data_IF_979798440070
#
_entry.id   IF_979798440070
#
_cell.length_a   1.000
_cell.length_b   1.000
_cell.length_c   1.000
_cell.angle_alpha   90.00
_cell.angle_beta   90.00
_cell.angle_gamma   90.00
#
_symmetry.space_group_name_H-M   'P 1'
#
loop_
_entity.id
_entity.type
_entity.pdbx_description
1 polymer ?
#
# COMPACT_ATOMS: atom_id res chain seq x y z
N UNK A 1 34.73 4.56 -13.75
CA UNK A 1 33.80 5.62 -13.93
C UNK A 1 32.95 5.05 -13.76
N UNK A 2 32.09 4.54 -12.48
CA UNK A 2 31.26 4.01 -11.52
C UNK A 2 29.76 3.96 -12.65
N UNK A 3 29.23 3.53 -13.19
CA UNK A 3 28.07 3.76 -14.33
C UNK A 3 27.06 4.20 -13.15
N UNK A 4 26.37 5.58 -13.23
CA UNK A 4 24.93 5.95 -12.61
C UNK A 4 24.62 5.12 -12.63
N UNK A 5 23.95 4.31 -13.12
CA UNK A 5 22.97 3.08 -12.98
C UNK A 5 23.21 2.37 -11.83
N UNK A 6 24.70 1.93 -12.28
CA UNK A 6 24.79 0.54 -11.23
C UNK A 6 25.30 1.16 -9.58
N UNK A 7 25.63 2.43 -9.45
CA UNK A 7 25.87 3.21 -8.00
C UNK A 7 23.88 2.93 -7.59
N UNK A 8 23.15 3.80 -8.69
CA UNK A 8 21.89 3.62 -8.13
C UNK A 8 21.19 2.60 -7.54
N UNK A 9 21.04 1.32 -8.32
CA UNK A 9 20.88 0.25 -8.54
C UNK A 9 21.75 -0.75 -6.76
N UNK A 10 22.74 -0.73 -6.51
CA UNK A 10 23.64 -0.86 -5.26
C UNK A 10 22.84 0.03 -4.13
N UNK A 11 22.51 0.94 -4.31
CA UNK A 11 22.45 2.04 -3.25
C UNK A 11 20.53 1.93 -3.06
N UNK A 12 19.78 1.20 -4.36
CA UNK A 12 18.26 0.88 -4.11
C UNK A 12 18.41 -0.43 -3.09
N UNK A 13 18.95 -1.19 -3.37
CA UNK A 13 19.67 -2.43 -2.80
C UNK A 13 19.90 -2.49 -0.84
N UNK A 14 20.52 -1.34 -0.74
CA UNK A 14 20.96 -0.73 0.57
C UNK A 14 19.49 -0.54 1.25
N UNK A 15 18.68 0.59 0.80
CA UNK A 15 17.58 0.99 1.04
C UNK A 15 16.75 -0.62 1.24
N UNK A 16 16.48 -1.43 0.43
CA UNK A 16 15.37 -2.37 0.63
C UNK A 16 15.55 -3.17 1.59
N UNK A 17 16.90 -3.50 1.54
CA UNK A 17 17.42 -4.57 2.94
C UNK A 17 17.09 -3.73 4.30
N UNK A 18 16.80 -2.31 4.17
CA UNK A 18 16.33 -1.75 5.63
C UNK A 18 14.68 -1.80 5.98
N UNK A 19 14.10 -2.10 4.87
CA UNK A 19 12.50 -1.22 4.53
C UNK A 19 11.68 -2.47 5.04
N UNK A 20 12.12 -3.78 4.57
CA UNK A 20 11.46 -4.68 5.30
C UNK A 20 11.29 -5.58 6.27
N UNK A 21 10.04 -4.92 6.85
CA UNK A 21 9.94 -5.13 8.81
C UNK A 21 9.41 -6.29 8.59
N UNK A 22 9.06 -6.95 9.75
CA UNK A 22 8.26 -8.31 10.11
C UNK A 22 6.70 -8.00 10.01
N UNK A 23 6.20 -6.61 9.82
CA UNK A 23 4.82 -6.43 9.14
C UNK A 23 4.77 -6.34 8.09
N UNK A 24 5.82 -5.84 7.05
CA UNK A 24 5.56 -5.69 6.19
C UNK A 24 7.16 -4.43 5.32
N UNK A 25 6.80 -4.03 4.08
CA UNK A 25 7.50 -2.87 3.81
C UNK A 25 7.23 -1.59 4.24
N UNK A 26 8.20 -0.79 5.47
CA UNK A 26 8.19 0.22 5.51
C UNK A 26 8.36 1.28 4.24
N UNK A 27 7.61 2.23 4.38
CA UNK A 27 8.00 4.05 3.26
C UNK A 27 9.49 4.35 3.90
N UNK A 28 9.72 4.46 5.24
CA UNK A 28 11.20 4.60 5.43
C UNK A 28 11.67 4.36 7.03
N UNK A 29 12.85 4.23 7.24
CA UNK A 29 13.19 3.18 8.42
C UNK A 29 13.38 4.26 9.72
N UNK A 30 13.33 5.36 9.24
CA UNK A 30 13.61 6.66 9.80
C UNK A 30 12.61 7.44 9.98
N UNK A 31 12.25 7.36 8.85
CA UNK A 31 11.52 9.00 8.83
C UNK A 31 9.72 8.61 8.78
N UNK A 32 9.29 7.49 8.30
CA UNK A 32 8.19 6.63 8.27
C UNK A 32 8.30 5.33 8.46
N UNK A 33 8.60 4.85 9.94
CA UNK A 33 8.66 3.25 10.26
C UNK A 33 7.14 2.85 10.20
N UNK A 34 6.39 3.19 9.07
CA UNK A 34 4.99 2.35 9.26
C UNK A 34 4.77 1.97 7.47
N UNK A 35 3.69 0.68 7.49
CA UNK A 35 3.61 0.24 6.45
C UNK A 35 2.66 0.69 5.75
N UNK A 36 2.64 1.43 4.88
CA UNK A 36 2.06 2.58 4.37
C UNK A 36 1.42 1.81 3.04
N UNK A 37 0.00 1.76 3.02
CA UNK A 37 -1.04 1.54 1.60
C UNK A 37 0.02 1.09 0.18
N UNK A 38 0.30 3.01 -0.35
CA UNK A 38 0.55 3.00 -1.53
C UNK A 38 2.51 3.19 -1.50
N UNK A 39 2.87 3.47 -0.41
CA UNK A 39 4.17 3.34 -0.58
C UNK A 39 4.87 1.25 -0.54
N UNK A 40 4.43 1.12 0.03
CA UNK A 40 4.53 -0.52 0.33
C UNK A 40 4.01 -1.39 -0.99
N UNK A 41 3.42 -1.00 -1.21
CA UNK A 41 2.91 -1.56 -3.23
C UNK A 41 3.71 -1.00 -4.30
N UNK A 42 4.02 0.48 -3.83
CA UNK A 42 4.62 0.96 -5.36
C UNK A 42 6.63 0.36 -5.01
N UNK A 43 7.03 0.13 -3.59
CA UNK A 43 8.39 -0.23 -3.67
C UNK A 43 8.41 -1.85 -3.89
N UNK A 44 7.40 -2.44 -3.68
CA UNK A 44 7.00 -3.50 -4.02
C UNK A 44 7.77 -4.04 -5.47
N UNK A 45 6.90 -3.28 -6.52
CA UNK A 45 7.51 -3.37 -8.23
C UNK A 45 9.28 -3.14 -8.53
N UNK A 46 9.84 -3.09 -7.35
CA UNK A 46 11.47 -3.18 -7.18
C UNK A 46 11.74 -4.50 -6.51
N UNK A 47 11.28 -4.32 -4.51
CA UNK A 47 11.76 -5.67 -4.04
C UNK A 47 11.03 -7.04 -4.36
N UNK A 48 10.13 -7.80 -5.11
CA UNK A 48 9.74 -8.85 -5.37
C UNK A 48 10.55 -9.42 -7.01
N UNK A 49 11.99 -8.10 -7.39
CA UNK A 49 12.78 -8.51 -8.32
C UNK A 49 13.91 -8.61 -7.45
N UNK A 50 13.76 -8.15 -6.27
CA UNK A 50 15.23 -7.95 -5.68
C UNK A 50 15.42 -9.36 -4.78
N UNK A 51 16.64 -10.38 -5.21
CA UNK A 51 16.28 -11.63 -3.99
C UNK A 51 16.35 -11.36 -2.41
N UNK A 52 15.13 -12.26 -1.56
CA UNK A 52 15.32 -12.03 -0.19
C UNK A 52 14.08 -11.18 0.17
N UNK A 53 13.79 -10.58 -0.82
CA UNK A 53 12.66 -9.45 -0.35
C UNK A 53 11.09 -9.50 -1.16
N UNK A 54 11.09 -10.95 -1.51
CA UNK A 54 9.90 -11.25 -2.57
C UNK A 54 8.41 -11.37 -1.81
N UNK A 55 8.39 -11.55 -0.91
CA UNK A 55 7.57 -12.02 0.39
C UNK A 55 7.45 -10.60 0.98
N UNK A 56 8.07 -9.60 0.95
CA UNK A 56 7.83 -8.16 1.60
C UNK A 56 6.36 -7.86 1.48
N UNK A 57 5.73 -7.55 -0.30
CA UNK A 57 4.54 -7.20 -0.63
C UNK A 57 3.88 -8.22 0.27
N UNK A 58 3.31 -9.70 0.44
CA UNK A 58 2.80 -9.81 0.76
C UNK A 58 2.39 -10.11 2.57
N UNK A 59 3.50 -9.65 3.25
CA UNK A 59 3.08 -9.57 4.39
C UNK A 59 2.38 -8.38 4.67
N UNK A 60 2.86 -6.86 3.59
CA UNK A 60 2.45 -5.54 3.79
C UNK A 60 0.78 -5.94 3.92
N UNK A 61 0.63 -6.67 2.36
CA UNK A 61 -1.25 -7.10 2.18
C UNK A 61 -1.89 -7.84 3.11
N UNK A 62 -1.23 -8.44 4.05
CA UNK A 62 -1.81 -9.24 5.05
C UNK A 62 -2.12 -8.38 6.50
N UNK A 63 -0.65 -7.51 6.29
CA UNK A 63 -0.95 -6.47 8.01
C UNK A 63 -1.84 -5.58 7.48
N UNK A 64 -1.79 -4.86 6.09
CA UNK A 64 -3.50 -3.77 5.55
C UNK A 64 -4.41 -4.80 6.31
N UNK A 65 -4.60 -5.69 5.97
CA UNK A 65 -6.09 -6.60 5.46
C UNK A 65 -6.38 -6.96 7.15
N UNK A 66 -5.51 -7.52 8.42
CA UNK A 66 -5.89 -7.54 9.33
C UNK A 66 -6.34 -6.29 9.92
N UNK A 67 -6.38 -4.96 9.64
CA UNK A 67 -6.74 -3.65 10.18
C UNK A 67 -7.70 -3.19 9.31
N UNK A 68 -8.26 -3.92 8.30
CA UNK A 68 -9.25 -3.40 7.17
C UNK A 68 -10.65 -2.72 8.65
N UNK A 69 -11.50 -1.65 8.70
CA UNK A 69 -12.27 -1.20 9.13
C UNK A 69 -13.42 -2.21 8.55
N UNK A 70 -14.33 -2.55 9.62
CA UNK A 70 -15.75 -3.15 9.27
C UNK A 70 -16.25 -3.06 7.56
N UNK A 71 -16.31 -1.51 7.61
CA UNK A 71 -17.12 -1.19 6.14
C UNK A 71 -15.71 -1.34 5.30
N UNK A 72 -14.76 -1.81 5.71
CA UNK A 72 -13.69 -2.06 4.11
C UNK A 72 -12.84 -0.89 3.80
N UNK A 73 -12.46 0.18 4.49
CA UNK A 73 -11.59 0.85 4.76
C UNK A 73 -10.45 0.24 4.77
N UNK A 74 -9.29 0.08 4.19
CA UNK A 74 -8.07 -0.21 4.11
C UNK A 74 -7.22 1.02 4.84
N UNK A 75 -6.75 1.24 6.25
CA UNK A 75 -5.81 2.10 6.88
C UNK A 75 -4.73 2.63 5.50
N UNK A 76 -4.66 4.16 6.13
CA UNK A 76 -3.41 4.63 4.89
C UNK A 76 -2.19 3.83 5.55
N UNK A 77 -2.27 3.84 6.81
CA UNK A 77 -0.68 3.25 7.21
C UNK A 77 -0.67 2.41 8.40
N UNK A 78 0.28 1.48 8.56
CA UNK A 78 0.23 0.39 10.34
C UNK A 78 1.58 0.92 11.03
N UNK A 79 1.85 1.40 11.73
CA UNK A 79 2.72 1.66 12.56
C UNK A 79 3.83 0.13 12.92
N UNK A 80 4.89 -0.06 12.71
CA UNK A 80 6.03 -1.05 12.81
C UNK A 80 5.77 -1.33 14.72
N UNK A 81 6.65 0.40 15.03
CA UNK A 81 6.49 0.17 16.70
C UNK A 81 5.15 -0.64 17.27
N UNK A 82 3.85 -0.33 16.44
CA UNK A 82 2.66 -0.88 17.30
C UNK A 82 2.23 -1.88 17.09
N UNK A 83 2.40 -2.24 15.65
CA UNK A 83 1.23 -2.91 14.92
C UNK A 83 -0.11 -2.74 14.81
N UNK A 84 -0.54 -1.64 15.00
CA UNK A 84 -1.74 -0.93 14.45
C UNK A 84 -1.71 0.27 13.70
N UNK A 85 -2.77 0.34 13.38
CA UNK A 85 -3.21 1.44 12.18
C UNK A 85 -2.98 2.71 12.99
N UNK A 86 -2.38 3.25 12.39
CA UNK A 86 -2.41 5.39 12.35
C UNK A 86 -3.49 6.12 12.21
N UNK A 87 -4.03 6.77 12.90
CA UNK A 87 -4.83 7.88 12.24
C UNK A 87 -4.24 9.03 11.73
N UNK A 88 -3.05 9.18 11.76
CA UNK A 88 -2.53 10.49 10.59
C UNK A 88 -2.53 10.03 9.81
N UNK A 89 -3.01 11.39 9.03
CA UNK A 89 -3.24 10.99 7.53
C UNK A 89 -4.47 9.62 6.84
N UNK A 90 -5.02 9.35 7.90
CA UNK A 90 -6.31 8.82 8.19
C UNK A 90 -7.09 8.83 6.54
N UNK A 91 -7.15 10.12 6.68
CA UNK A 91 -8.27 10.14 5.37
C UNK A 91 -7.30 9.79 3.49
N UNK A 92 -8.17 8.31 3.61
CA UNK A 92 -7.28 7.89 2.19
C UNK A 92 -7.74 7.49 1.33
N UNK A 93 -8.21 7.99 0.36
CA UNK A 93 -8.98 6.71 -0.47
C UNK A 93 -8.00 6.44 -1.45
N UNK A 94 -6.51 6.55 -1.69
CA UNK A 94 -6.20 5.82 -2.57
C UNK A 94 -5.43 4.66 -1.71
N UNK A 95 -5.45 4.15 -0.70
CA UNK A 95 -5.25 3.32 -0.05
C UNK A 95 -5.32 2.11 0.08
N UNK A 96 -7.21 1.98 -0.54
CA UNK A 96 -8.13 0.51 -0.87
C UNK A 96 -7.53 0.34 -2.88
N UNK A 97 -7.26 1.43 -3.26
CA UNK A 97 -6.77 1.55 -4.77
C UNK A 97 -5.75 0.59 -4.79
N UNK A 98 -4.42 0.65 -4.06
CA UNK A 98 -3.36 0.79 -4.16
C UNK A 98 -3.00 -0.88 -3.47
N UNK A 99 -4.48 -1.32 -2.46
CA UNK A 99 -4.45 -2.53 -1.79
C UNK A 99 -4.88 -3.60 -3.25
N UNK A 100 -5.65 -3.74 -3.64
CA UNK A 100 -6.62 -3.46 -4.92
C UNK A 100 -5.44 -4.30 -5.93
N UNK A 101 -4.95 -3.48 -6.31
CA UNK A 101 -3.45 -3.31 -7.21
C UNK A 101 -2.47 -4.30 -6.49
N UNK A 102 -1.93 -4.19 -5.16
CA UNK A 102 -0.51 -4.83 -4.66
C UNK A 102 -1.15 -6.65 -4.42
N UNK A 103 -2.31 -6.80 -4.79
CA UNK A 103 -3.17 -8.18 -4.83
C UNK A 103 -3.01 -8.66 -6.43
N UNK A 104 -3.06 -7.71 -7.13
CA UNK A 104 -2.52 -7.94 -8.67
C UNK A 104 -1.45 -8.14 -9.18
N UNK A 105 -0.77 -7.61 -8.41
CA UNK A 105 0.91 -7.37 -8.69
C UNK A 105 1.75 -9.01 -7.86
N UNK A 106 1.17 -9.30 -6.69
CA UNK A 106 1.57 -10.12 -5.57
C UNK A 106 0.97 -11.82 -6.49
N UNK A 107 -0.05 -11.19 -7.45
CA UNK A 107 -0.79 -12.52 -7.62
C UNK A 107 0.09 -12.98 -9.63
N UNK A 108 0.11 -12.03 -10.01
CA UNK A 108 1.06 -11.68 -10.84
C UNK A 108 2.39 -12.31 -10.81
N UNK A 109 2.67 -12.02 -9.68
CA UNK A 109 4.53 -12.49 -9.59
C UNK A 109 4.44 -13.81 -9.19
N UNK A 110 3.50 -14.29 -8.36
CA UNK A 110 3.54 -15.52 -7.37
C UNK A 110 2.68 -16.46 -8.42
N UNK A 111 1.70 -16.13 -8.94
CA UNK A 111 0.52 -17.31 -9.39
C UNK A 111 -0.27 -18.28 -8.06
N UNK A 112 0.03 -17.26 -7.18
CA UNK A 112 -0.63 -17.60 -5.69
C UNK A 112 -2.17 -17.86 -5.86
N UNK A 113 -2.99 -18.53 -5.97
CA UNK A 113 -4.65 -18.62 -6.22
C UNK A 113 -4.89 -18.61 -4.56
N UNK A 114 -4.03 -19.16 -3.82
CA UNK A 114 -4.56 -20.06 -2.70
C UNK A 114 -4.69 -18.69 -1.80
N UNK A 115 -3.33 -17.85 -1.88
CA UNK A 115 -3.75 -16.33 -1.21
C UNK A 115 -4.37 -15.07 -1.81
N UNK A 116 -4.57 -15.13 -2.94
CA UNK A 116 -5.47 -14.50 -3.36
C UNK A 116 -7.20 -14.88 -3.00
N UNK A 117 -7.50 -16.46 -3.01
CA UNK A 117 -8.73 -16.98 -2.58
C UNK A 117 -9.20 -16.26 -0.90
N UNK A 118 -7.64 -16.72 -0.21
CA UNK A 118 -7.50 -16.37 0.92
C UNK A 118 -8.37 -14.42 1.44
N UNK A 119 -7.48 -13.75 0.91
CA UNK A 119 -7.69 -12.42 0.76
C UNK A 119 -9.16 -11.86 -0.21
N UNK A 120 -9.52 -12.14 -0.58
CA UNK A 120 -10.77 -12.15 -1.77
C UNK A 120 -11.91 -11.74 -0.63
N UNK A 121 -12.04 -11.77 0.75
CA UNK A 121 -13.06 -10.92 1.17
C UNK A 121 -12.97 -9.51 1.48
N UNK A 122 -12.03 -9.75 2.01
CA UNK A 122 -10.88 -8.18 2.09
C UNK A 122 -10.66 -6.95 0.96
N UNK A 123 -10.51 -7.95 -0.47
CA UNK A 123 -10.68 -6.96 -1.21
C UNK A 123 -12.19 -6.64 -2.00
N UNK A 124 -13.12 -7.92 -1.57
CA UNK A 124 -14.69 -7.61 -1.82
C UNK A 124 -14.81 -6.73 -0.96
N UNK A 125 -14.82 -6.11 -0.16
CA UNK A 125 -15.25 -5.05 0.99
C UNK A 125 -14.24 -3.70 0.86
N UNK A 126 -13.03 -3.69 0.29
CA UNK A 126 -11.79 -2.71 -0.21
C UNK A 126 -12.87 -1.95 -1.48
N UNK A 127 -13.53 -2.91 -2.53
CA UNK A 127 -13.94 -2.31 -3.59
C UNK A 127 -15.08 -1.86 -3.12
N UNK A 128 -16.13 -2.56 -2.33
CA UNK A 128 -17.85 -1.96 -1.59
C UNK A 128 -17.03 -0.81 -1.09
N UNK A 129 -16.23 -0.58 -0.26
CA UNK A 129 -15.79 0.79 0.28
C UNK A 129 -15.63 2.37 -0.79
N UNK A 130 -15.15 1.77 -1.64
CA UNK A 130 -14.80 2.46 -3.09
C UNK A 130 -15.81 3.13 -3.63
N UNK A 131 -16.73 2.24 -3.67
CA UNK A 131 -18.26 2.53 -4.38
C UNK A 131 -18.86 3.13 -3.75
N UNK A 132 -18.55 3.23 -3.01
CA UNK A 132 -19.51 4.35 -1.47
C UNK A 132 -18.95 5.30 -1.52
N UNK A 133 -17.54 6.06 -2.05
CA UNK A 133 -16.97 6.97 -2.42
C UNK A 133 -17.67 7.63 -3.82
N UNK A 134 -18.14 6.96 -4.71
CA UNK A 134 -19.34 7.48 -5.57
C UNK A 134 -20.28 8.26 -5.41
N UNK A 135 -20.66 9.38 -4.84
CA UNK A 135 -21.88 9.41 -4.13
C UNK A 135 -22.95 10.00 -5.23
N UNK A 136 -22.74 10.47 -6.54
CA UNK A 136 -23.90 10.85 -7.55
C UNK A 136 -23.59 9.89 -8.43
N UNK A 137 -23.00 8.52 -8.43
CA UNK A 137 -22.57 7.42 -9.40
C UNK A 137 -22.42 7.81 -11.04
N UNK A 138 -21.82 8.63 -10.62
CA UNK A 138 -20.82 9.38 -12.55
C UNK A 138 -19.54 8.63 -12.61
N UNK A 139 -19.45 7.58 -11.12
CA UNK A 139 -18.30 6.49 -11.73
C UNK A 139 -16.23 7.42 -11.44
N UNK A 140 -16.61 8.57 -10.65
CA UNK A 140 -15.89 9.16 -10.25
C UNK A 140 -15.89 8.62 -9.17
N UNK A 141 -14.75 8.94 -8.60
CA UNK A 141 -14.81 8.85 -6.50
C UNK A 141 -14.28 10.51 -6.19
N UNK A 142 -15.37 10.61 -4.61
CA UNK A 142 -15.36 12.17 -4.30
C UNK A 142 -14.73 11.89 -3.22
N UNK A 143 -13.53 12.66 -3.24
CA UNK A 143 -12.53 12.92 -1.78
C UNK A 143 -12.46 13.93 -1.59
N UNK A 144 -12.11 13.85 -0.11
CA UNK A 144 -12.14 14.93 0.55
C UNK A 144 -10.82 15.76 0.67
N UNK A 145 -11.02 17.11 0.75
CA UNK A 145 -9.91 17.75 1.42
C UNK A 145 -8.65 17.14 2.29
N UNK A 146 -7.02 17.16 1.46
CA UNK A 146 -6.03 16.38 1.96
C UNK A 146 -6.29 14.68 2.13
N UNK A 147 -7.46 14.03 1.54
CA UNK A 147 -7.38 12.33 1.40
C UNK A 147 -6.97 12.16 0.13
N UNK A 148 -6.13 12.63 -0.53
CA UNK A 148 -4.84 12.55 -1.77
C UNK A 148 -3.38 12.87 -1.04
N UNK A 149 -2.22 12.36 -1.71
CA UNK A 149 -1.08 13.08 -1.79
C UNK A 149 -0.82 14.52 -2.19
N UNK A 150 -1.66 15.08 -3.26
CA UNK A 150 -1.05 15.95 -3.45
C UNK A 150 -2.55 16.66 -2.83
N UNK A 151 -3.31 16.89 -1.87
CA UNK A 151 -4.38 17.17 -1.50
C UNK A 151 -3.84 18.48 -0.68
N UNK A 152 -2.84 18.68 0.03
CA UNK A 152 -2.33 19.66 0.70
C UNK A 152 -2.76 20.84 0.43
N UNK A 153 -2.78 21.13 -0.55
CA UNK A 153 -3.49 22.68 -0.78
C UNK A 153 -5.57 22.47 -0.87
N UNK A 154 -6.04 23.89 -0.56
CA UNK A 154 -7.59 23.18 -0.66
C UNK A 154 -7.73 23.33 -2.08
N UNK A 155 -8.16 21.88 -2.76
CA UNK A 155 -8.52 21.30 -3.52
C UNK A 155 -9.76 20.31 -3.54
N UNK A 156 -10.76 20.48 -4.08
CA UNK A 156 -12.19 19.86 -4.64
C UNK A 156 -12.31 19.44 -5.70
N UNK A 157 -11.35 18.20 -5.85
CA UNK A 157 -11.53 17.32 -6.60
C UNK A 157 -12.53 15.90 -6.94
N UNK A 158 -13.02 15.81 -7.94
CA UNK A 158 -13.63 14.42 -8.04
C UNK A 158 -12.49 13.66 -8.75
N UNK A 159 -11.94 12.45 -8.83
CA UNK A 159 -10.62 11.55 -9.14
C UNK A 159 -11.19 10.29 -10.06
#
# INVERSE_FOLDING_TARGET
>A
MTNLIDMAYEKAQDVLAQECSPIGLMASPEGYPHVWARDSVITSLGAQLTPGHEACLRTSLHTLAGQQSELGAIPNNVSVATGRLDHTNAGSVDSNLWFILGHAFEYRATRDLGFLRAQWPALGKALLWLRYQDSNGCGLLEVHEAADWADLLANRFNI
#
